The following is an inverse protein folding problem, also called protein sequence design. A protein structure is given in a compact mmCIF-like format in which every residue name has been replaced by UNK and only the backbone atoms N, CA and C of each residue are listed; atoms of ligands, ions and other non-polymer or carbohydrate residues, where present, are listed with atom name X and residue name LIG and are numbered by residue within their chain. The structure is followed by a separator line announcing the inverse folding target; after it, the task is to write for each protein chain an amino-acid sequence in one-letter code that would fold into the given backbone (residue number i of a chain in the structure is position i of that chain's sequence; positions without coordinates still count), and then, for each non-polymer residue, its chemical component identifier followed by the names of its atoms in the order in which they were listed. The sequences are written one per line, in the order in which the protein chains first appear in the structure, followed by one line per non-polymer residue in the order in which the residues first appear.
data_IF_682023951422
#
_entry.id   IF_682023951422
#
_cell.length_a   1.000
_cell.length_b   1.000
_cell.length_c   1.000
_cell.angle_alpha   90.00
_cell.angle_beta   90.00
_cell.angle_gamma   90.00
#
_symmetry.space_group_name_H-M   'P 1'
#
loop_
_entity.id
_entity.type
_entity.pdbx_description
1 polymer ?
#
# COMPACT_ATOMS: atom_id res chain seq x y z
N UNK A 1 33.28 12.06 10.38
CA UNK A 1 33.17 10.55 9.66
C UNK A 1 31.76 9.70 10.77
N UNK A 2 32.08 9.25 11.65
CA UNK A 2 31.25 7.87 12.29
C UNK A 2 29.70 8.45 12.38
N UNK A 3 29.43 9.78 13.14
CA UNK A 3 28.01 10.29 12.94
C UNK A 3 27.45 10.84 11.60
N UNK A 4 28.28 10.78 10.52
CA UNK A 4 27.65 10.76 9.31
C UNK A 4 27.82 10.00 8.66
N UNK A 5 27.93 8.91 9.23
CA UNK A 5 27.59 7.10 8.63
C UNK A 5 26.52 6.83 9.81
N UNK A 6 26.32 7.01 11.14
CA UNK A 6 25.31 6.63 11.54
C UNK A 6 24.04 7.42 10.98
N UNK A 7 24.00 8.34 10.81
CA UNK A 7 23.05 9.55 10.56
C UNK A 7 22.55 9.13 9.42
N UNK A 8 23.08 8.42 8.34
CA UNK A 8 23.21 7.82 6.71
C UNK A 8 22.51 6.66 7.63
N UNK A 9 22.73 6.12 7.87
CA UNK A 9 22.26 4.09 8.24
C UNK A 9 21.40 4.40 9.25
N UNK A 10 20.98 5.08 9.87
CA UNK A 10 19.59 5.19 10.21
C UNK A 10 18.46 6.26 9.33
N UNK A 11 18.47 6.56 8.73
CA UNK A 11 17.73 7.65 7.94
C UNK A 11 17.44 6.27 6.49
N UNK A 12 18.39 6.10 6.67
CA UNK A 12 18.27 4.42 5.47
C UNK A 12 17.32 3.18 5.77
N UNK A 13 17.52 3.16 6.90
CA UNK A 13 16.54 2.23 7.78
C UNK A 13 15.34 2.41 8.57
N UNK A 14 15.06 3.68 9.03
CA UNK A 14 14.02 3.81 8.74
C UNK A 14 12.96 4.29 7.78
N UNK A 15 13.34 5.02 6.47
CA UNK A 15 12.98 4.81 5.41
C UNK A 15 12.46 3.42 4.28
N UNK A 16 13.65 1.97 4.69
CA UNK A 16 13.55 0.87 4.28
C UNK A 16 12.15 0.40 4.54
N UNK A 17 12.28 0.08 5.94
CA UNK A 17 11.29 -0.15 7.13
C UNK A 17 10.00 0.37 6.36
N UNK A 18 9.62 1.62 6.46
CA UNK A 18 8.36 2.49 6.31
C UNK A 18 8.25 1.66 4.56
N UNK A 19 8.55 1.98 3.86
CA UNK A 19 8.82 1.64 1.95
C UNK A 19 8.22 0.24 2.16
N UNK A 20 8.56 -0.82 2.59
CA UNK A 20 8.29 -2.04 3.13
C UNK A 20 6.62 -2.51 3.50
N UNK A 21 6.84 -1.05 4.79
CA UNK A 21 5.61 -1.72 5.12
C UNK A 21 4.04 -0.78 4.47
N UNK A 22 4.53 0.16 3.69
CA UNK A 22 3.83 0.89 2.67
C UNK A 22 3.30 -0.25 1.32
N UNK A 23 4.42 -0.86 0.85
CA UNK A 23 3.88 -1.70 -0.22
C UNK A 23 3.24 -2.88 0.18
N UNK A 24 3.77 -3.44 1.20
CA UNK A 24 2.92 -4.29 2.11
C UNK A 24 1.55 -3.89 2.13
N UNK A 25 1.61 -3.26 2.98
CA UNK A 25 -0.09 -2.98 3.47
C UNK A 25 -1.19 -2.85 1.73
N UNK A 26 -0.52 -2.02 0.94
CA UNK A 26 -1.26 -1.65 -0.07
C UNK A 26 -1.34 -2.87 -0.85
N UNK A 27 -0.64 -3.73 -1.00
CA UNK A 27 -0.73 -5.22 -1.81
C UNK A 27 -1.94 -6.18 -0.77
N UNK A 28 -2.46 -5.89 0.23
CA UNK A 28 -3.28 -7.20 0.91
C UNK A 28 -4.78 -7.01 0.23
N UNK A 29 -5.32 -7.80 -0.12
CA UNK A 29 -6.43 -7.79 -0.44
C UNK A 29 -7.23 -8.06 0.75
N UNK A 30 -8.53 -7.52 0.49
CA UNK A 30 -9.92 -7.72 1.59
C UNK A 30 -9.70 -9.42 1.42
N UNK A 31 -9.73 -10.32 0.54
CA UNK A 31 -10.20 -11.54 0.52
C UNK A 31 -9.15 -12.18 0.92
N UNK A 32 -7.82 -11.94 0.98
CA UNK A 32 -6.60 -12.95 2.05
C UNK A 32 -7.07 -12.55 3.08
N UNK A 33 -7.14 -11.12 3.53
CA UNK A 33 -7.29 -11.03 4.77
C UNK A 33 -8.49 -11.45 5.41
N UNK A 34 -9.58 -11.56 4.58
CA UNK A 34 -11.21 -12.02 5.53
C UNK A 34 -10.95 -14.26 5.54
N UNK A 35 -9.75 -14.31 4.85
CA UNK A 35 -9.43 -15.77 4.60
C UNK A 35 -8.80 -16.08 5.85
N UNK A 36 -7.75 -15.08 6.54
CA UNK A 36 -6.87 -15.08 7.62
C UNK A 36 -7.72 -14.95 8.32
N UNK A 37 -8.40 -14.28 8.55
CA UNK A 37 -9.29 -14.00 9.83
C UNK A 37 -9.96 -15.33 9.98
N UNK A 38 -10.53 -16.08 9.13
CA UNK A 38 -11.01 -17.12 9.48
C UNK A 38 -10.43 -18.25 9.77
N UNK A 39 -9.13 -17.77 9.77
CA UNK A 39 -8.05 -18.70 10.04
C UNK A 39 -7.74 -18.87 11.74
N UNK A 40 -8.16 -17.60 12.52
CA UNK A 40 -7.69 -17.26 13.50
C UNK A 40 -7.00 -16.61 13.55
N UNK A 41 -5.77 -15.73 12.37
CA UNK A 41 -4.95 -15.10 12.74
C UNK A 41 -4.75 -13.32 13.09
N UNK A 42 -4.44 -13.36 14.04
CA UNK A 42 -4.55 -12.30 14.87
C UNK A 42 -4.28 -10.51 14.39
N UNK A 43 -2.98 -11.08 13.53
CA UNK A 43 -2.55 -9.31 12.28
C UNK A 43 -4.00 -9.53 11.29
N UNK A 44 -4.10 -10.35 10.51
CA UNK A 44 -5.84 -10.06 9.77
C UNK A 44 -6.45 -9.53 9.91
N UNK A 45 -6.85 -9.74 11.13
CA UNK A 45 -8.04 -8.79 11.75
C UNK A 45 -7.52 -7.08 11.98
N UNK A 46 -6.09 -6.84 12.57
CA UNK A 46 -5.65 -5.79 12.25
C UNK A 46 -5.73 -4.92 11.21
N UNK A 47 -4.83 -5.61 10.03
CA UNK A 47 -4.91 -5.15 9.07
C UNK A 47 -6.38 -5.12 8.33
N UNK A 48 -7.14 -5.52 8.53
CA UNK A 48 -8.70 -5.71 8.07
C UNK A 48 -9.04 -4.60 8.23
N UNK A 49 -8.90 -3.80 9.51
CA UNK A 49 -9.29 -2.42 10.63
C UNK A 49 -8.37 -1.37 9.55
N UNK A 50 -7.14 -1.59 9.47
CA UNK A 50 -6.48 -0.59 9.10
C UNK A 50 -7.33 -0.26 7.19
N UNK A 51 -7.19 -1.41 6.68
CA UNK A 51 -7.97 -1.95 5.34
C UNK A 51 -9.46 -0.75 5.60
N UNK A 52 -10.11 -0.66 6.23
CA UNK A 52 -11.47 0.14 6.54
C UNK A 52 -11.20 1.53 6.40
N UNK A 53 -9.97 2.07 7.42
CA UNK A 53 -9.45 3.45 7.07
C UNK A 53 -8.37 3.35 6.90
N UNK A 54 -7.98 2.89 5.11
CA UNK A 54 -6.19 3.22 4.78
C UNK A 54 -5.64 4.13 5.19
N UNK A 55 -6.10 5.66 5.10
CA UNK A 55 -5.71 6.68 5.34
C UNK A 55 -4.78 7.07 6.04
N UNK A 56 -5.10 6.46 7.46
CA UNK A 56 -4.65 6.83 9.11
C UNK A 56 -3.08 5.81 8.73
N UNK A 57 -3.02 4.45 8.54
CA UNK A 57 -1.81 4.06 8.19
C UNK A 57 -1.23 4.33 7.42
N UNK A 58 -1.36 4.84 6.03
CA UNK A 58 -0.70 5.49 5.14
C UNK A 58 -0.37 6.82 5.59
N UNK A 59 -0.46 8.22 5.93
CA UNK A 59 0.10 9.13 6.77
C UNK A 59 0.49 8.59 8.02
N UNK A 60 0.67 7.68 8.56
CA UNK A 60 1.64 7.51 9.41
C UNK A 60 2.60 7.06 9.25
N UNK A 61 2.50 5.76 8.15
CA UNK A 61 4.40 5.26 7.18
C UNK A 61 4.41 7.18 6.59
N UNK A 62 4.13 7.77 5.38
CA UNK A 62 4.62 9.00 4.98
C UNK A 62 4.58 9.89 6.08
N UNK A 63 4.32 10.09 7.03
CA UNK A 63 4.87 10.87 7.43
C UNK A 63 6.74 10.48 8.58
N UNK A 64 6.27 9.30 8.55
CA UNK A 64 7.62 8.67 9.37
C UNK A 64 8.69 8.85 8.35
N UNK A 65 8.02 8.21 7.03
CA UNK A 65 9.36 8.40 6.43
C UNK A 65 9.50 9.71 5.36
N UNK A 66 8.88 10.82 5.52
CA UNK A 66 9.19 11.91 5.38
C UNK A 66 10.52 12.46 6.32
N UNK A 67 9.50 12.25 7.67
CA UNK A 67 11.16 12.87 8.32
C UNK A 67 12.07 12.35 8.48
N UNK A 68 12.63 10.64 8.62
CA UNK A 68 13.67 9.72 8.17
C UNK A 68 13.92 10.54 7.01
N UNK A 69 13.62 10.66 5.95
CA UNK A 69 14.88 11.42 4.54
C UNK A 69 15.10 12.80 4.88
N UNK A 70 13.98 13.77 5.16
CA UNK A 70 14.69 14.96 5.37
C UNK A 70 15.45 15.25 6.62
N UNK A 71 15.27 14.94 7.56
CA UNK A 71 15.70 14.62 8.91
C UNK A 71 17.72 14.55 8.69
N UNK A 72 17.30 12.63 8.21
CA UNK A 72 18.29 12.33 7.73
C UNK A 72 18.98 12.79 6.64
N UNK A 73 18.71 13.75 5.36
CA UNK A 73 19.58 14.26 4.58
C UNK A 73 19.80 15.57 4.99
N UNK A 74 19.60 16.19 6.11
CA UNK A 74 19.78 17.48 6.64
C UNK A 74 21.12 17.19 7.66
N UNK A 75 20.82 16.45 8.35
CA UNK A 75 22.07 15.69 9.19
C UNK A 75 23.15 14.95 8.94
N UNK A 76 23.14 14.31 7.87
CA UNK A 76 24.14 14.07 6.58
C UNK A 76 25.13 15.10 6.51
N UNK A 77 24.06 16.29 5.54
CA UNK A 77 24.60 17.12 4.70
C UNK A 77 25.49 18.05 6.05
N UNK A 78 24.97 18.23 7.39
CA UNK A 78 25.67 19.27 8.20
C UNK A 78 27.23 18.63 8.80
N UNK A 79 26.58 17.09 8.87
CA UNK A 79 28.01 16.44 9.35
C UNK A 79 29.42 16.38 8.09
N UNK A 80 28.50 16.54 6.73
CA UNK A 80 29.75 16.79 5.66
C UNK A 80 30.51 18.02 5.61
N UNK A 81 30.07 18.69 5.97
CA UNK A 81 30.11 20.20 5.94
C UNK A 81 30.97 20.09 7.07
N UNK A 82 31.00 19.91 8.41
CA UNK A 82 32.38 19.96 9.22
C UNK A 82 33.70 18.64 9.01
N UNK A 83 33.51 18.00 7.80
CA UNK A 83 34.72 17.34 7.65
C UNK A 83 35.57 18.11 6.95
N UNK A 84 37.19 17.64 7.66
CA UNK A 84 38.09 18.89 7.26
C UNK A 84 38.76 18.49 5.27
N UNK A 85 38.39 18.19 5.45
CA UNK A 85 38.48 17.51 3.26
C UNK A 85 37.60 18.87 2.44
N UNK A 86 38.33 19.75 1.93
CA UNK A 86 37.14 20.61 1.11
C UNK A 86 38.13 19.98 -0.31
N UNK A 87 36.96 19.13 -0.46
CA UNK A 87 37.11 18.46 -1.97
C UNK A 87 36.31 18.86 -2.76
N UNK A 88 36.65 19.85 -4.38
CA UNK A 88 36.15 20.11 -5.14
C UNK A 88 36.26 19.21 -6.59
N UNK A 89 35.43 18.63 -7.04
CA UNK A 89 35.17 17.63 -8.19
C UNK A 89 34.03 18.91 -8.80
N UNK A 90 34.54 18.63 -10.19
CA UNK A 90 33.71 19.79 -11.34
C UNK A 90 32.70 20.79 -10.77
N UNK A 91 33.51 21.65 -9.69
CA UNK A 91 32.74 23.02 -9.06
C UNK A 91 31.84 22.35 -7.94
N UNK A 92 31.59 21.05 -7.93
CA UNK A 92 30.78 20.48 -6.99
C UNK A 92 31.54 20.31 -5.20
N UNK A 93 31.00 21.13 -4.51
CA UNK A 93 31.69 21.02 -3.31
C UNK A 93 31.12 19.37 -2.30
N UNK A 94 32.23 18.83 -1.45
CA UNK A 94 32.03 18.06 -0.62
C UNK A 94 30.28 18.03 -0.22
N UNK A 95 30.02 18.69 -0.14
CA UNK A 95 28.01 18.82 0.72
C UNK A 95 27.70 17.96 -0.67
N UNK A 96 27.50 18.57 -1.96
CA UNK A 96 26.72 18.37 -2.97
C UNK A 96 26.91 16.91 -3.31
N UNK A 97 28.27 16.50 -3.08
CA UNK A 97 28.60 14.77 -3.79
C UNK A 97 28.08 13.98 -2.61
N UNK A 98 28.15 14.26 -1.65
CA UNK A 98 27.73 13.51 -0.19
C UNK A 98 25.65 13.89 -0.60
N UNK A 99 25.80 14.52 -1.06
CA UNK A 99 24.11 14.57 -0.95
C UNK A 99 23.47 14.21 -1.85
N UNK A 100 23.94 14.13 -3.12
CA UNK A 100 23.83 13.32 -4.52
C UNK A 100 23.99 11.78 -4.40
N UNK A 101 25.05 11.29 -3.62
CA UNK A 101 25.21 9.39 -3.05
C UNK A 101 24.11 9.48 -1.98
N UNK A 102 23.71 10.41 -0.79
CA UNK A 102 22.62 9.69 -0.19
C UNK A 102 21.29 10.01 -0.90
N UNK A 103 21.21 10.96 -1.65
CA UNK A 103 19.95 10.74 -2.86
C UNK A 103 19.54 9.40 -3.50
N UNK A 104 21.00 9.12 -3.82
CA UNK A 104 20.74 7.97 -4.95
C UNK A 104 20.49 6.21 -4.06
N UNK A 105 21.32 6.79 -2.77
CA UNK A 105 20.91 5.84 -2.02
C UNK A 105 19.63 5.31 -0.95
N UNK A 106 18.58 6.80 -0.97
CA UNK A 106 17.68 6.84 -0.52
C UNK A 106 16.67 6.33 -1.45
N UNK A 107 16.58 6.70 -2.93
CA UNK A 107 15.76 5.95 -3.96
C UNK A 107 16.07 4.64 -4.12
N UNK A 108 17.46 4.11 -4.14
CA UNK A 108 17.68 2.90 -4.70
C UNK A 108 17.25 1.85 -3.37
N UNK A 109 17.85 2.05 -2.55
CA UNK A 109 18.31 1.10 -1.07
C UNK A 109 16.97 1.40 -0.09
N UNK A 110 16.12 2.34 -0.34
CA UNK A 110 15.37 2.61 0.43
C UNK A 110 14.27 2.84 0.00
N UNK A 111 13.34 2.64 -1.22
CA UNK A 111 12.67 3.22 -1.72
C UNK A 111 12.06 1.96 -2.78
N UNK A 112 12.91 1.98 -3.63
CA UNK A 112 12.41 0.93 -4.82
C UNK A 112 12.97 -0.43 -4.63
N UNK A 113 14.27 -0.55 -3.70
CA UNK A 113 14.00 -2.27 -3.04
C UNK A 113 13.04 -2.44 -2.11
N UNK A 114 13.01 -1.65 -1.09
CA UNK A 114 11.87 -2.58 -0.17
C UNK A 114 10.62 -2.06 -0.51
N UNK A 115 10.21 -1.07 -1.23
CA UNK A 115 8.80 -1.58 -2.32
C UNK A 115 8.74 -2.60 -2.91
N UNK A 116 9.41 -2.91 -3.73
CA UNK A 116 9.19 -4.20 -4.56
C UNK A 116 9.61 -5.56 -3.54
N UNK A 117 10.14 -5.78 -2.38
CA UNK A 117 10.23 -6.89 -1.70
C UNK A 117 8.27 -6.50 -1.03
N UNK A 118 8.27 -5.76 -0.53
CA UNK A 118 6.76 -5.42 0.26
C UNK A 118 5.72 -6.03 -0.90
N UNK A 119 5.99 -5.20 -2.31
CA UNK A 119 4.78 -5.53 -2.78
C UNK A 119 4.67 -7.09 -3.35
N UNK A 120 6.23 -8.13 -3.49
CA UNK A 120 6.13 -9.36 -4.11
C UNK A 120 6.21 -10.27 -2.81
N UNK A 121 6.25 -10.19 -1.37
CA UNK A 121 6.20 -10.58 -0.50
C UNK A 121 5.23 -10.42 0.84
N UNK A 122 4.38 -9.45 0.61
CA UNK A 122 3.38 -9.10 1.00
C UNK A 122 2.89 -10.40 2.28
N UNK A 123 2.11 -11.36 1.49
CA UNK A 123 1.68 -12.67 2.57
C UNK A 123 2.59 -12.89 3.25
N UNK A 124 3.59 -12.80 3.35
CA UNK A 124 4.79 -13.21 4.68
C UNK A 124 4.98 -12.16 5.20
N UNK A 125 4.61 -11.37 5.06
CA UNK A 125 4.88 -9.72 6.07
C UNK A 125 3.90 -9.62 6.77
N UNK A 126 2.68 -9.93 6.94
CA UNK A 126 1.56 -9.80 7.55
C UNK A 126 1.11 -9.56 9.07
N UNK A 127 2.07 -10.40 9.23
CA UNK A 127 2.30 -10.25 11.22
C UNK A 127 3.19 -9.01 11.70
N UNK A 128 4.29 -8.65 10.67
CA UNK A 128 5.31 -7.79 10.69
C UNK A 128 4.99 -6.69 10.21
N UNK A 129 4.15 -6.58 9.25
CA UNK A 129 3.00 -5.39 9.04
C UNK A 129 2.22 -4.73 10.12
N UNK A 130 1.33 -5.28 10.59
CA UNK A 130 1.19 -5.21 11.53
C UNK A 130 1.05 -4.99 12.93
N UNK A 131 2.25 -5.37 13.35
CA UNK A 131 3.35 -5.29 14.53
C UNK A 131 3.89 -3.83 14.45
N UNK A 132 4.22 -3.37 13.56
CA UNK A 132 4.92 -2.39 12.93
C UNK A 132 4.50 -1.02 12.84
N UNK A 133 3.05 -1.40 12.33
CA UNK A 133 2.03 -0.43 11.87
C UNK A 133 1.54 0.14 12.98
N UNK A 134 1.06 -0.90 14.30
CA UNK A 134 0.62 -0.59 15.56
C UNK A 134 1.53 0.29 16.50
N UNK A 135 2.93 0.30 16.34
CA UNK A 135 4.43 0.75 17.42
C UNK A 135 4.78 2.11 16.49
N UNK A 136 3.98 2.25 15.15
CA UNK A 136 4.20 3.36 14.28
C UNK A 136 3.31 4.84 14.80
N UNK A 137 1.77 3.95 14.63
CA UNK A 137 0.53 5.02 14.72
C UNK A 137 0.27 5.03 16.22
N UNK A 138 0.71 4.71 17.32
CA UNK A 138 0.68 4.79 18.85
C UNK A 138 1.34 5.60 18.89
N UNK A 139 2.75 6.29 18.67
CA UNK A 139 3.19 7.51 19.07
C UNK A 139 2.77 9.05 18.39
N UNK A 140 2.23 8.49 17.04
CA UNK A 140 1.76 9.98 16.49
C UNK A 140 0.42 9.90 16.90
N UNK A 141 -0.29 9.58 16.95
CA UNK A 141 -1.79 9.23 18.05
C UNK A 141 -1.79 10.42 18.96
N UNK A 142 -0.20 10.18 19.80
CA UNK A 142 -0.14 10.79 20.70
C UNK A 142 0.28 12.85 20.70
N UNK A 143 0.88 12.76 19.95
CA UNK A 143 1.62 13.71 19.06
C UNK A 143 0.54 14.99 18.81
N UNK A 144 -0.46 14.32 18.00
CA UNK A 144 -1.72 15.16 17.37
C UNK A 144 -1.62 14.74 15.99
N UNK A 145 -0.40 14.98 15.39
CA UNK A 145 0.08 15.07 14.00
C UNK A 145 -0.97 14.19 13.40
N UNK A 146 -1.40 13.14 13.61
CA UNK A 146 -2.11 12.03 12.91
C UNK A 146 -3.41 12.97 12.72
N UNK A 147 -4.02 13.20 13.73
CA UNK A 147 -5.29 14.07 13.89
C UNK A 147 -5.03 15.25 12.75
N UNK A 148 -4.33 16.41 13.26
CA UNK A 148 -4.11 17.62 11.75
C UNK A 148 -4.33 16.70 10.45
N UNK A 149 -3.26 16.02 10.35
CA UNK A 149 -3.29 15.33 9.23
C UNK A 149 -4.36 14.89 8.19
N UNK A 150 -5.04 14.42 9.21
CA UNK A 150 -6.32 13.63 8.44
C UNK A 150 -7.80 14.57 9.06
N UNK A 151 -7.30 15.48 9.41
CA UNK A 151 -8.57 16.84 9.11
C UNK A 151 -7.54 17.42 7.84
N UNK A 152 -6.78 17.30 7.18
CA UNK A 152 -6.39 17.96 5.87
C UNK A 152 -6.86 16.73 5.12
N UNK A 153 -6.57 15.81 5.12
CA UNK A 153 -7.19 14.96 4.04
C UNK A 153 -8.56 15.03 4.33
N UNK A 154 -9.68 14.86 5.47
CA UNK A 154 -10.82 14.98 5.33
C UNK A 154 -11.37 16.27 4.57
N UNK A 155 -10.73 17.67 4.79
CA UNK A 155 -11.05 18.58 4.04
C UNK A 155 -11.17 18.68 2.57
N UNK A 156 -9.56 17.91 1.74
CA UNK A 156 -9.47 17.37 0.44
C UNK A 156 -10.64 16.53 -0.18
N UNK A 157 -11.35 15.57 0.48
CA UNK A 157 -12.28 14.82 0.37
C UNK A 157 -11.82 13.31 0.94
N UNK A 158 -13.10 12.80 1.39
CA UNK A 158 -12.81 11.07 1.60
C UNK A 158 -12.37 10.31 0.52
N UNK A 159 -11.04 9.59 0.82
CA UNK A 159 -10.83 8.36 -0.52
C UNK A 159 -11.88 7.58 -0.13
N UNK A 160 -12.92 6.91 -1.21
CA UNK A 160 -14.00 6.56 -1.49
C UNK A 160 -13.23 5.25 -1.75
N UNK A 161 -12.84 4.54 -0.67
CA UNK A 161 -12.26 2.98 -1.15
C UNK A 161 -12.56 1.75 -0.54
N UNK A 162 -14.89 2.82 0.00
CA UNK A 162 -15.30 1.30 0.29
C UNK A 162 -16.02 0.82 -1.37
N UNK A 163 -15.33 0.39 -2.62
CA UNK A 163 -15.56 0.10 -3.61
C UNK A 163 -16.87 -1.63 -3.35
N UNK A 164 -17.43 -0.86 -2.95
CA UNK A 164 -18.38 -2.33 -3.08
C UNK A 164 -19.09 -2.69 -4.59
N UNK A 165 -18.20 -3.28 -4.74
CA UNK A 165 -18.00 -4.22 -5.92
C UNK A 165 -19.12 -4.37 -6.55
N UNK A 166 -19.05 -3.64 -8.20
CA UNK A 166 -20.50 -3.60 -8.76
C UNK A 166 -20.55 -5.02 -9.29
N UNK A 167 -21.63 -5.32 -10.03
CA UNK A 167 -21.81 -6.71 -10.52
C UNK A 167 -20.86 -6.42 -12.14
N UNK A 168 -20.87 -5.24 -12.48
CA UNK A 168 -19.61 -5.39 -13.98
C UNK A 168 -18.36 -5.43 -13.31
N UNK A 169 -17.77 -5.13 -12.48
CA UNK A 169 -16.83 -5.45 -12.10
C UNK A 169 -16.62 -6.98 -11.76
N UNK A 170 -17.63 -7.36 -10.90
CA UNK A 170 -17.66 -9.18 -10.70
C UNK A 170 -18.05 -9.93 -11.91
N UNK A 171 -18.74 -9.50 -12.89
CA UNK A 171 -18.63 -9.99 -14.67
C UNK A 171 -17.04 -10.01 -14.62
N UNK A 172 -16.26 -9.06 -15.13
CA UNK A 172 -15.41 -8.49 -15.75
C UNK A 172 -14.09 -9.35 -15.27
N UNK A 173 -14.15 -9.52 -13.46
CA UNK A 173 -13.29 -10.27 -13.03
C UNK A 173 -13.44 -12.13 -13.27
N UNK A 174 -14.40 -12.44 -13.72
CA UNK A 174 -15.27 -13.74 -13.89
C UNK A 174 -14.42 -13.69 -15.48
N UNK A 175 -14.42 -12.94 -16.11
CA UNK A 175 -14.00 -13.06 -17.63
C UNK A 175 -12.55 -13.28 -17.18
N UNK A 176 -11.60 -12.58 -16.86
CA UNK A 176 -10.49 -12.63 -16.63
C UNK A 176 -10.21 -14.01 -15.65
N UNK A 177 -10.87 -14.67 -15.05
CA UNK A 177 -10.94 -15.27 -14.26
C UNK A 177 -10.84 -17.03 -15.27
N UNK A 178 -11.66 -16.77 -16.05
CA UNK A 178 -11.46 -17.80 -17.42
C UNK A 178 -10.49 -17.75 -18.53
N UNK A 179 -10.11 -16.51 -18.78
CA UNK A 179 -8.61 -16.32 -19.48
C UNK A 179 -7.58 -16.71 -18.70
N UNK A 180 -7.58 -16.57 -17.57
CA UNK A 180 -6.75 -17.15 -16.60
C UNK A 180 -6.93 -18.86 -16.26
N UNK A 181 -7.93 -19.39 -17.10
CA UNK A 181 -7.95 -21.09 -17.09
C UNK A 181 -8.55 -21.37 -15.35
N UNK A 182 -9.01 -20.68 -14.46
CA UNK A 182 -9.92 -20.81 -13.12
C UNK A 182 -10.82 -21.34 -13.36
N UNK A 183 -11.65 -21.13 -14.17
CA UNK A 183 -12.57 -21.30 -14.73
C UNK A 183 -13.33 -21.82 -16.24
N UNK A 184 -14.15 -22.58 -16.56
CA UNK A 184 -14.66 -22.93 -17.74
C UNK A 184 -15.44 -22.19 -18.27
N UNK A 185 -15.43 -21.91 -20.09
CA UNK A 185 -16.17 -21.48 -20.20
C UNK A 185 -17.94 -21.46 -19.95
N UNK A 186 -18.27 -22.63 -19.46
CA UNK A 186 -19.79 -23.00 -19.26
C UNK A 186 -20.10 -22.60 -17.77
N UNK A 187 -19.07 -22.43 -16.60
CA UNK A 187 -18.90 -22.32 -15.43
C UNK A 187 -19.12 -20.49 -15.66
N UNK A 188 -18.43 -19.84 -16.15
CA UNK A 188 -18.18 -18.83 -16.41
C UNK A 188 -19.62 -18.17 -17.08
N UNK A 189 -20.21 -18.85 -17.73
CA UNK A 189 -21.51 -18.54 -18.42
C UNK A 189 -22.62 -18.72 -17.17
N UNK A 190 -22.62 -19.31 -16.66
CA UNK A 190 -23.89 -19.98 -15.42
C UNK A 190 -23.63 -18.81 -14.19
N UNK A 191 -22.31 -18.50 -13.77
CA UNK A 191 -22.06 -16.91 -12.68
C UNK A 191 -22.88 -15.90 -13.52
N UNK A 192 -22.34 -15.61 -14.89
CA UNK A 192 -22.86 -14.33 -15.40
C UNK A 192 -24.20 -14.76 -15.64
N UNK A 193 -24.92 -15.39 -15.77
CA UNK A 193 -26.41 -15.60 -15.97
C UNK A 193 -27.50 -15.29 -14.72
N UNK A 194 -26.68 -15.75 -13.43
CA UNK A 194 -27.13 -15.80 -12.29
C UNK A 194 -26.85 -14.42 -11.44
N UNK A 195 -26.41 -13.42 -11.87
CA UNK A 195 -25.64 -12.42 -11.69
C UNK A 195 -27.02 -11.33 -12.80
N UNK A 196 -27.54 -11.81 -13.51
CA UNK A 196 -28.35 -10.99 -14.29
C UNK A 196 -30.13 -11.51 -13.97
N UNK A 197 -30.00 -12.67 -13.68
CA UNK A 197 -31.03 -13.55 -13.08
C UNK A 197 -31.99 -12.85 -12.38
N UNK A 198 -32.02 -11.95 -11.43
CA UNK A 198 -32.71 -10.81 -10.93
C UNK A 198 -33.99 -9.72 -12.10
N UNK A 199 -32.96 -9.58 -12.93
CA UNK A 199 -33.54 -8.64 -14.26
C UNK A 199 -34.64 -9.61 -14.83
N UNK A 200 -34.94 -10.73 -15.50
CA UNK A 200 -35.25 -11.96 -16.05
C UNK A 200 -36.85 -12.15 -15.69
N UNK A 201 -37.52 -11.39 -16.34
CA UNK A 201 -38.90 -11.49 -16.24
C UNK A 201 -39.52 -12.89 -16.72
N UNK A 202 -40.58 -13.72 -16.23
CA UNK A 202 -41.36 -14.75 -16.78
C UNK A 202 -41.88 -14.65 -18.37
N UNK A 203 -42.18 -12.84 -18.83
CA UNK A 203 -42.27 -12.61 -20.14
C UNK A 203 -41.03 -12.68 -21.16
N UNK A 204 -39.66 -13.17 -20.64
CA UNK A 204 -38.53 -13.15 -21.19
C UNK A 204 -38.50 -14.39 -21.73
N UNK A 205 -39.13 -15.39 -21.03
CA UNK A 205 -38.57 -17.04 -21.43
C UNK A 205 -39.82 -17.82 -21.48
N UNK A 206 -40.73 -17.38 -21.02
CA UNK A 206 -41.92 -17.70 -21.79
C UNK A 206 -42.44 -17.65 -23.16
N UNK A 207 -42.73 -19.24 -23.81
CA UNK A 207 -43.01 -19.10 -25.44
C UNK A 207 -44.78 -18.48 -25.35
N UNK A 208 -44.15 -16.97 -26.29
CA UNK A 208 -45.38 -16.70 -26.57
C UNK A 208 -46.68 -17.35 -27.13
N UNK A 209 -47.86 -17.15 -26.61
CA UNK A 209 -49.05 -17.86 -27.07
C UNK A 209 -49.18 -17.64 -28.61
N UNK A 210 -48.72 -16.88 -29.63
CA UNK A 210 -48.69 -17.11 -31.03
C UNK A 210 -48.39 -17.83 -31.42
N UNK A 211 -47.21 -18.13 -30.52
CA UNK A 211 -46.25 -19.41 -30.96
C UNK A 211 -46.23 -20.99 -30.97
N UNK A 212 -47.78 -21.51 -30.24
CA UNK A 212 -48.03 -22.30 -29.34
C UNK A 212 -49.15 -23.15 -30.57
N UNK A 213 -48.64 -24.12 -31.17
CA UNK A 213 -49.36 -24.61 -32.23
C UNK A 213 -50.54 -25.92 -31.11
N UNK A 214 -51.69 -25.65 -31.36
CA UNK A 214 -52.33 -26.70 -30.74
C UNK A 214 -52.47 -27.93 -31.51
#
# INVERSE_FOLDING_TARGET
MTLLIVYAVLSIFFSFLCSILEAALLSFTPTYLRMKTKEGKSYATTLTNYKKDIDKPLIAILTLNTIAHTVGAILVGVQAEKLPYKVEVWGVNLVGIVSAIMTMLILVVSEIIPKTIGATYWKKLGSFTATFLNLIIIPLKYTGILWLLMLITRMVGKSAHVSTMSREEFMAITDAAEEEGVFEESETTVIKNLLVFKSVHAKDVMTPFTVVTL
#
